data_IF_578036011792
#
_entry.id   IF_578036011792
#
_cell.length_a   1.000
_cell.length_b   1.000
_cell.length_c   1.000
_cell.angle_alpha   90.00
_cell.angle_beta   90.00
_cell.angle_gamma   90.00
#
_symmetry.space_group_name_H-M   'P 1'
#
loop_
_entity.id
_entity.type
_entity.pdbx_description
1 polymer ?
#
# COMPACT_ATOMS: atom_id res chain seq x y z
N UNK A 1 5.16 5.91 29.50
CA UNK A 1 4.09 5.24 29.88
C UNK A 1 5.14 3.83 30.06
N UNK A 2 4.89 2.99 31.39
CA UNK A 2 5.55 1.96 30.89
C UNK A 2 4.85 0.50 30.87
N UNK A 3 3.42 1.22 29.97
CA UNK A 3 2.69 0.37 28.61
C UNK A 3 2.43 0.74 27.72
N UNK A 4 3.73 1.85 26.92
CA UNK A 4 3.58 2.34 25.83
C UNK A 4 3.90 1.26 24.43
N UNK A 5 3.40 1.69 23.73
CA UNK A 5 3.27 0.76 22.18
C UNK A 5 4.67 1.18 21.46
N UNK A 6 4.95 2.56 21.68
CA UNK A 6 6.27 3.35 21.33
C UNK A 6 7.18 2.43 21.59
N UNK A 7 8.00 1.82 20.24
CA UNK A 7 9.24 0.83 20.09
C UNK A 7 10.26 2.15 18.89
N UNK A 8 11.16 2.49 19.75
CA UNK A 8 11.88 3.39 19.01
C UNK A 8 13.55 2.67 17.99
N UNK A 9 13.28 1.28 18.49
CA UNK A 9 14.02 0.67 17.49
C UNK A 9 13.32 0.39 15.82
N UNK A 10 11.96 0.79 15.99
CA UNK A 10 11.27 0.31 14.88
C UNK A 10 11.22 1.42 14.16
N UNK A 11 11.41 2.65 14.36
CA UNK A 11 10.90 4.27 14.48
C UNK A 11 11.56 5.23 14.25
N UNK A 12 13.37 4.32 14.18
CA UNK A 12 14.35 5.58 13.85
C UNK A 12 14.94 5.07 12.82
N UNK A 13 15.40 6.18 12.27
CA UNK A 13 16.46 5.85 10.97
C UNK A 13 17.92 5.75 10.91
N UNK A 14 18.12 4.86 11.79
CA UNK A 14 19.60 4.34 12.19
C UNK A 14 19.54 3.01 11.73
N UNK A 15 20.70 2.60 11.07
CA UNK A 15 20.81 1.19 10.64
C UNK A 15 20.85 0.16 11.61
N UNK A 16 20.03 -0.44 12.01
CA UNK A 16 19.40 -1.49 12.85
C UNK A 16 18.57 -2.29 12.42
N UNK A 17 18.85 -3.79 12.94
CA UNK A 17 18.45 -4.91 11.67
C UNK A 17 17.39 -4.89 12.46
N UNK A 18 15.99 -4.57 13.02
CA UNK A 18 15.25 -4.38 13.52
C UNK A 18 13.88 -4.36 12.21
N UNK A 19 14.14 -3.37 11.71
CA UNK A 19 13.34 -3.35 10.59
C UNK A 19 13.65 -3.54 8.97
N UNK A 20 12.77 -4.37 8.09
CA UNK A 20 13.76 -4.76 6.66
C UNK A 20 13.00 -3.46 5.78
N UNK A 21 13.41 -2.63 5.60
CA UNK A 21 12.61 -1.71 4.10
C UNK A 21 12.15 -2.23 3.01
N UNK A 22 12.64 -3.23 2.74
CA UNK A 22 12.25 -4.42 1.26
C UNK A 22 10.94 -5.01 1.54
N UNK A 23 10.64 -5.09 2.74
CA UNK A 23 8.87 -5.51 2.81
C UNK A 23 7.90 -4.64 3.13
N UNK A 24 8.22 -3.52 2.93
CA UNK A 24 7.44 -2.43 2.56
C UNK A 24 7.00 -2.26 1.11
N UNK A 25 8.12 -2.44 -0.21
CA UNK A 25 7.19 -2.37 -1.48
C UNK A 25 6.03 -3.65 -1.77
N UNK A 26 6.76 -4.88 -1.03
CA UNK A 26 5.44 -5.99 -0.81
C UNK A 26 4.12 -5.45 -0.39
N UNK A 27 3.82 -4.61 0.73
CA UNK A 27 3.16 -4.44 1.35
C UNK A 27 2.17 -3.10 0.62
N UNK A 28 2.96 -2.25 0.33
CA UNK A 28 2.17 -1.05 -0.29
C UNK A 28 1.74 -1.78 -2.03
N UNK A 29 2.23 -2.78 -2.84
CA UNK A 29 1.41 -3.25 -3.74
C UNK A 29 0.43 -3.65 -3.55
N UNK A 30 0.44 -4.49 -2.94
CA UNK A 30 -0.80 -5.34 -2.02
C UNK A 30 -2.00 -4.43 -1.92
N UNK A 31 -1.22 -3.49 -0.38
CA UNK A 31 -2.34 -2.77 -0.20
C UNK A 31 -3.42 -2.27 -1.39
N UNK A 32 -1.97 -1.46 -1.69
CA UNK A 32 -2.86 -0.36 -2.83
C UNK A 32 -3.86 -1.20 -3.97
N UNK A 33 -3.69 -2.57 -3.95
CA UNK A 33 -3.99 -3.52 -5.37
C UNK A 33 -5.46 -2.96 -5.54
N UNK A 34 -6.29 -3.19 -4.71
CA UNK A 34 -7.65 -2.83 -4.66
C UNK A 34 -8.38 -1.55 -5.55
N UNK A 35 -7.62 -0.61 -4.96
CA UNK A 35 -7.66 0.99 -5.76
C UNK A 35 -7.59 1.21 -6.51
N UNK A 36 -6.03 0.47 -7.25
CA UNK A 36 -5.45 0.49 -8.34
C UNK A 36 -6.52 0.04 -9.62
N UNK A 37 -7.39 -1.19 -8.69
CA UNK A 37 -7.98 -1.97 -9.96
C UNK A 37 -9.01 -1.05 -10.32
N UNK A 38 -9.82 -0.50 -8.82
CA UNK A 38 -11.18 0.09 -9.00
C UNK A 38 -10.78 1.57 -9.64
N UNK A 39 -9.58 1.80 -9.62
CA UNK A 39 -9.53 3.06 -10.45
C UNK A 39 -9.69 2.84 -11.78
N UNK A 40 -8.47 2.06 -12.37
CA UNK A 40 -8.77 1.04 -13.92
C UNK A 40 -10.08 1.42 -14.56
N UNK A 41 -11.12 0.47 -13.58
CA UNK A 41 -12.21 0.19 -14.01
C UNK A 41 -12.92 1.38 -14.19
N UNK A 42 -13.05 2.20 -13.39
CA UNK A 42 -13.43 3.87 -13.14
C UNK A 42 -13.22 4.55 -14.44
N UNK A 43 -11.56 4.47 -15.05
CA UNK A 43 -11.13 5.29 -15.67
C UNK A 43 -11.56 4.34 -17.26
N UNK A 44 -11.94 3.06 -17.12
CA UNK A 44 -12.13 2.16 -18.68
C UNK A 44 -13.80 2.94 -19.07
N UNK A 45 -14.58 2.72 -17.84
CA UNK A 45 -15.97 3.46 -18.30
C UNK A 45 -16.27 4.71 -18.88
N UNK A 46 -15.23 5.38 -18.29
CA UNK A 46 -15.19 6.85 -18.44
C UNK A 46 -14.80 6.90 -20.08
N UNK A 47 -13.91 6.45 -20.14
CA UNK A 47 -13.51 6.84 -22.03
C UNK A 47 -13.94 5.64 -23.08
N UNK A 48 -14.55 4.41 -22.59
CA UNK A 48 -15.47 3.35 -23.20
C UNK A 48 -17.33 2.61 -22.32
N UNK A 49 -17.81 3.56 -22.26
CA UNK A 49 -19.23 3.40 -22.30
C UNK A 49 -19.61 2.10 -22.26
N UNK A 50 -19.50 1.63 -24.06
CA UNK A 50 -20.30 0.55 -24.73
C UNK A 50 -19.37 -0.52 -24.78
N UNK A 51 -17.95 -0.71 -24.51
CA UNK A 51 -17.48 -1.83 -24.45
C UNK A 51 -17.68 -2.74 -23.27
N UNK A 52 -17.97 -2.24 -22.11
CA UNK A 52 -18.31 -2.85 -20.92
C UNK A 52 -19.80 -3.36 -21.10
N UNK A 53 -20.40 -3.53 -21.87
CA UNK A 53 -21.77 -3.38 -21.81
C UNK A 53 -22.47 -4.45 -22.88
N UNK A 54 -20.89 -5.17 -23.92
CA UNK A 54 -20.97 -6.63 -24.56
C UNK A 54 -20.25 -7.76 -23.76
#
# INVERSE_FOLDING_TARGET
>A
SPFGLYREDLATFGEDDVYRQADAEGFIRLFGLGQKVAAQRDRRLREDPLEVAR
#
